data_IF_335717732035
#
_entry.id   IF_335717732035
#
_cell.length_a   1.000
_cell.length_b   1.000
_cell.length_c   1.000
_cell.angle_alpha   90.00
_cell.angle_beta   90.00
_cell.angle_gamma   90.00
#
_symmetry.space_group_name_H-M   'P 1'
#
loop_
_entity.id
_entity.type
_entity.pdbx_description
1 polymer ?
#
# COMPACT_ATOMS: atom_id res chain seq x y z
N UNK A 1 -14.24 -14.62 -16.09
CA UNK A 1 -13.33 -13.90 -15.48
C UNK A 1 -13.82 -12.66 -14.34
N UNK A 2 -13.37 -12.95 -13.44
CA UNK A 2 -13.99 -12.31 -12.17
C UNK A 2 -12.79 -11.16 -11.81
N UNK A 3 -13.58 -10.08 -12.08
CA UNK A 3 -12.50 -9.23 -10.71
C UNK A 3 -12.57 -9.39 -9.76
N UNK A 4 -11.17 -9.40 -9.24
CA UNK A 4 -10.54 -9.78 -7.98
C UNK A 4 -11.65 -10.01 -7.01
N UNK A 5 -11.91 -10.96 -6.68
CA UNK A 5 -13.59 -11.51 -5.89
C UNK A 5 -13.30 -11.56 -4.41
N UNK A 6 -12.42 -9.88 -3.88
CA UNK A 6 -12.56 -9.87 -2.40
C UNK A 6 -14.32 -9.72 -1.72
N UNK A 7 -14.55 -11.03 -1.63
CA UNK A 7 -16.03 -11.53 -1.16
C UNK A 7 -16.09 -10.63 0.29
N UNK A 8 -16.87 -9.50 0.21
CA UNK A 8 -17.42 -9.47 1.17
C UNK A 8 -19.13 -9.59 0.77
N UNK A 9 -19.36 -10.94 1.25
CA UNK A 9 -20.64 -11.52 1.48
C UNK A 9 -21.10 -10.88 2.55
N UNK A 10 -22.25 -9.81 2.68
CA UNK A 10 -22.96 -8.77 3.67
C UNK A 10 -24.05 -9.13 2.14
N UNK A 11 -24.95 -9.93 3.03
CA UNK A 11 -26.35 -10.42 2.87
C UNK A 11 -27.18 -9.21 2.60
N UNK A 12 -27.85 -9.06 1.09
CA UNK A 12 -29.05 -8.62 1.10
C UNK A 12 -30.21 -9.09 2.26
N UNK A 13 -30.94 -8.29 2.25
CA UNK A 13 -32.35 -8.95 2.92
C UNK A 13 -32.73 -7.61 4.67
N UNK A 14 -33.80 -6.42 3.80
CA UNK A 14 -34.35 -6.05 4.95
C UNK A 14 -35.48 -4.66 4.46
N UNK A 15 -36.26 -5.60 3.42
CA UNK A 15 -37.82 -4.67 3.55
C UNK A 15 -38.64 -4.82 4.46
N UNK A 16 -39.64 -4.71 5.11
CA UNK A 16 -40.36 -4.47 5.46
C UNK A 16 -41.26 -5.70 6.41
N UNK A 17 -41.49 -5.63 7.73
CA UNK A 17 -43.23 -5.74 8.40
C UNK A 17 -43.54 -6.96 9.00
N UNK A 18 -43.61 -6.73 10.59
CA UNK A 18 -44.84 -7.38 11.47
C UNK A 18 -45.34 -8.32 11.12
N UNK A 19 -45.16 -9.19 11.88
CA UNK A 19 -46.70 -9.96 12.71
C UNK A 19 -46.18 -10.83 13.96
N UNK A 20 -46.40 -10.38 14.91
CA UNK A 20 -46.45 -11.96 16.24
C UNK A 20 -47.18 -12.86 16.38
N UNK A 21 -46.64 -13.87 16.39
CA UNK A 21 -46.94 -15.16 16.92
C UNK A 21 -46.22 -16.21 17.14
N UNK A 22 -46.46 -16.71 18.72
CA UNK A 22 -46.04 -17.57 19.50
C UNK A 22 -46.37 -19.18 19.04
N UNK A 23 -44.58 -19.85 19.24
CA UNK A 23 -44.64 -20.93 19.39
C UNK A 23 -43.18 -21.31 19.09
N UNK A 24 -42.66 -21.86 20.97
CA UNK A 24 -41.73 -23.03 20.98
C UNK A 24 -42.50 -23.67 21.84
N UNK A 25 -41.96 -25.31 21.41
CA UNK A 25 -40.45 -26.14 21.23
C UNK A 25 -40.63 -27.48 20.05
N UNK A 26 -39.82 -27.60 19.48
CA UNK A 26 -39.57 -29.08 19.23
C UNK A 26 -38.09 -29.54 18.83
N UNK A 27 -37.43 -30.41 19.29
CA UNK A 27 -36.33 -31.10 19.87
C UNK A 27 -35.23 -31.12 18.79
N UNK A 28 -34.04 -31.80 18.35
CA UNK A 28 -33.72 -32.61 17.19
C UNK A 28 -33.86 -33.69 17.66
N UNK A 29 -34.00 -34.73 16.40
CA UNK A 29 -34.10 -36.09 15.89
C UNK A 29 -32.22 -36.99 16.07
N UNK A 30 -32.27 -37.97 16.56
CA UNK A 30 -31.31 -38.21 16.78
C UNK A 30 -30.36 -38.85 14.97
N UNK A 31 -29.27 -38.56 15.19
CA UNK A 31 -27.70 -39.04 14.04
C UNK A 31 -28.18 -41.00 13.69
N UNK A 32 -28.77 -41.46 12.49
CA UNK A 32 -28.69 -42.43 11.96
C UNK A 32 -27.51 -42.90 11.76
N UNK A 33 -26.66 -44.09 12.28
CA UNK A 33 -25.40 -45.05 12.25
C UNK A 33 -25.11 -45.19 10.78
N UNK A 34 -24.36 -44.78 10.18
CA UNK A 34 -23.54 -45.38 8.79
C UNK A 34 -22.71 -46.56 8.98
N UNK A 35 -23.05 -48.08 8.40
CA UNK A 35 -21.87 -49.10 8.63
C UNK A 35 -20.60 -49.01 8.33
N UNK A 36 -20.09 -49.31 8.61
CA UNK A 36 -18.53 -49.69 8.13
C UNK A 36 -18.32 -50.62 6.80
N UNK A 37 -17.41 -50.21 6.38
CA UNK A 37 -16.82 -50.81 5.28
C UNK A 37 -16.03 -52.14 5.61
N UNK A 38 -15.72 -53.23 5.13
CA UNK A 38 -14.90 -54.70 5.72
C UNK A 38 -13.36 -54.50 5.37
N UNK A 39 -12.89 -54.50 6.64
CA UNK A 39 -11.27 -55.06 6.77
C UNK A 39 -10.94 -55.94 5.38
N UNK A 40 -9.80 -56.00 4.62
CA UNK A 40 -9.08 -57.29 4.66
C UNK A 40 -7.66 -57.03 5.27
N UNK A 41 -7.35 -58.55 5.51
CA UNK A 41 -5.84 -58.77 5.74
C UNK A 41 -5.00 -59.57 4.82
N UNK A 42 -3.52 -59.86 5.15
CA UNK A 42 -3.17 -59.20 3.89
C UNK A 42 -1.74 -60.53 3.69
N UNK A 43 -1.31 -60.67 1.99
CA UNK A 43 -0.22 -61.71 1.94
C UNK A 43 -0.70 -62.45 0.14
N UNK A 44 -0.03 -61.64 -0.71
CA UNK A 44 0.56 -62.39 -1.25
C UNK A 44 0.94 -61.87 -2.62
N UNK A 45 2.53 -61.64 -2.52
CA UNK A 45 3.07 -61.15 -3.73
C UNK A 45 3.49 -62.06 -4.53
N UNK A 46 3.22 -62.14 -6.33
CA UNK A 46 3.90 -62.10 -7.25
C UNK A 46 4.90 -61.04 -7.25
N UNK A 47 6.52 -61.41 -8.03
CA UNK A 47 7.43 -60.42 -8.60
C UNK A 47 7.36 -59.92 -9.51
N UNK A 48 8.08 -59.21 -10.01
CA UNK A 48 8.34 -57.98 -10.97
C UNK A 48 8.01 -58.53 -12.56
N UNK A 49 7.72 -58.67 -13.64
CA UNK A 49 7.97 -58.40 -14.95
C UNK A 49 8.31 -57.22 -15.56
N UNK A 50 8.88 -57.01 -16.59
CA UNK A 50 9.57 -55.80 -17.35
C UNK A 50 8.07 -55.17 -17.52
N UNK A 51 8.64 -53.87 -17.11
CA UNK A 51 7.70 -52.79 -17.46
C UNK A 51 7.90 -51.89 -18.66
N UNK A 52 6.78 -51.84 -19.51
CA UNK A 52 6.81 -51.02 -20.77
C UNK A 52 7.40 -49.41 -20.16
N UNK A 53 8.35 -49.15 -21.20
CA UNK A 53 9.09 -47.79 -21.28
C UNK A 53 8.09 -46.68 -21.36
N UNK A 54 8.03 -46.15 -20.48
CA UNK A 54 7.03 -44.81 -19.71
C UNK A 54 7.60 -43.85 -21.40
N UNK A 55 6.84 -42.58 -21.86
CA UNK A 55 7.64 -41.60 -22.36
C UNK A 55 8.10 -40.72 -21.77
N UNK A 56 8.81 -40.51 -22.15
CA UNK A 56 9.86 -39.62 -21.00
C UNK A 56 9.26 -37.88 -20.78
N UNK A 57 9.23 -37.53 -19.79
CA UNK A 57 8.60 -36.37 -19.08
C UNK A 57 9.10 -35.20 -19.91
N UNK A 58 8.17 -34.16 -20.24
CA UNK A 58 7.80 -32.75 -20.55
C UNK A 58 8.82 -31.80 -20.15
N UNK A 59 10.07 -31.12 -20.66
CA UNK A 59 10.87 -30.20 -20.38
C UNK A 59 9.99 -29.27 -18.96
N UNK A 60 10.28 -29.92 -17.60
CA UNK A 60 9.66 -28.64 -16.43
C UNK A 60 9.94 -27.22 -17.34
N UNK A 61 9.28 -26.52 -16.97
CA UNK A 61 9.24 -24.87 -16.49
C UNK A 61 11.23 -24.75 -16.47
N UNK A 62 11.77 -23.99 -16.20
CA UNK A 62 12.78 -23.82 -15.50
C UNK A 62 12.74 -23.86 -13.98
N UNK A 63 13.13 -23.95 -13.14
CA UNK A 63 13.26 -23.39 -11.77
C UNK A 63 12.88 -21.94 -11.81
N UNK A 64 11.91 -21.19 -10.92
CA UNK A 64 12.12 -19.98 -11.50
C UNK A 64 12.80 -19.31 -10.28
N UNK A 65 13.72 -18.22 -10.43
CA UNK A 65 15.19 -17.77 -9.65
C UNK A 65 14.35 -17.89 -8.10
N UNK A 66 14.61 -18.75 -7.14
CA UNK A 66 14.37 -17.98 -5.73
C UNK A 66 14.76 -16.71 -5.93
N UNK A 67 13.83 -16.52 -4.64
CA UNK A 67 13.35 -14.73 -4.48
C UNK A 67 15.07 -14.91 -4.02
N UNK A 68 14.98 -13.36 -4.83
CA UNK A 68 16.73 -13.44 -4.41
C UNK A 68 17.08 -13.05 -3.56
N UNK A 69 17.79 -13.17 -2.00
CA UNK A 69 18.36 -12.60 -1.07
C UNK A 69 18.60 -11.58 -0.81
N UNK A 70 18.13 -10.28 -1.97
CA UNK A 70 17.76 -8.96 -2.04
C UNK A 70 16.62 -8.67 -1.04
N UNK A 71 15.78 -9.88 -1.22
CA UNK A 71 14.26 -9.41 -0.33
C UNK A 71 14.14 -9.68 1.56
N UNK A 72 15.79 -10.18 1.47
CA UNK A 72 15.85 -10.20 3.23
C UNK A 72 16.65 -9.02 3.86
N UNK A 73 17.10 -8.39 2.70
CA UNK A 73 18.03 -7.31 4.18
C UNK A 73 17.24 -5.91 3.80
N UNK A 74 16.10 -5.90 3.61
CA UNK A 74 15.60 -4.55 3.01
C UNK A 74 15.06 -3.79 4.92
N UNK A 75 15.23 -4.44 5.76
CA UNK A 75 15.74 -3.44 6.80
C UNK A 75 16.20 -1.93 6.62
N UNK A 76 16.21 -1.21 6.06
CA UNK A 76 16.72 0.51 5.44
C UNK A 76 17.38 0.83 6.97
N UNK A 77 18.36 0.19 7.62
CA UNK A 77 18.83 0.52 9.03
C UNK A 77 19.81 1.75 8.45
N UNK A 78 20.09 2.99 9.07
CA UNK A 78 21.00 3.78 8.74
C UNK A 78 22.40 3.52 8.32
N UNK A 79 23.25 3.77 7.50
CA UNK A 79 24.78 3.74 7.01
C UNK A 79 25.40 3.78 8.78
N UNK A 80 26.08 2.85 8.92
CA UNK A 80 26.71 3.35 10.29
C UNK A 80 28.48 4.05 9.55
N UNK A 81 28.91 5.05 10.43
CA UNK A 81 30.15 5.27 10.19
C UNK A 81 31.21 5.19 9.50
N UNK A 82 31.52 4.95 8.41
CA UNK A 82 32.80 4.63 7.67
C UNK A 82 31.94 3.82 6.42
N UNK A 83 30.55 3.28 6.19
CA UNK A 83 30.66 2.73 5.79
C UNK A 83 29.70 3.00 4.37
N UNK A 84 29.80 4.59 4.32
CA UNK A 84 29.10 5.18 2.94
C UNK A 84 30.23 4.76 1.59
N UNK A 85 29.48 4.65 0.73
CA UNK A 85 30.53 4.09 -0.72
C UNK A 85 30.00 5.44 -1.60
N UNK A 86 30.50 6.38 -2.49
CA UNK A 86 30.12 7.73 -3.19
C UNK A 86 29.65 6.74 -4.57
N UNK A 87 30.44 5.46 -4.98
CA UNK A 87 30.10 4.68 -6.11
C UNK A 87 28.66 3.93 -5.59
N UNK A 88 28.16 3.66 -4.77
CA UNK A 88 27.59 2.85 -4.55
C UNK A 88 26.10 3.20 -4.87
N UNK A 89 25.06 2.85 -5.20
CA UNK A 89 23.71 3.38 -5.29
C UNK A 89 22.54 2.48 -4.44
N UNK A 90 22.13 3.53 -3.05
CA UNK A 90 21.52 3.20 -2.46
C UNK A 90 20.05 2.96 -2.34
N UNK A 91 19.68 3.03 -3.87
CA UNK A 91 18.26 3.25 -4.26
C UNK A 91 18.09 1.99 -4.79
N UNK A 92 17.85 0.29 -4.69
CA UNK A 92 17.72 -0.31 -5.82
C UNK A 92 16.04 -0.42 -6.55
N UNK A 93 15.01 0.23 -5.69
CA UNK A 93 14.17 0.08 -6.53
C UNK A 93 13.81 1.81 -6.49
N UNK A 94 13.35 2.19 -8.13
CA UNK A 94 12.91 3.45 -8.20
C UNK A 94 11.38 3.78 -8.74
N UNK A 95 10.74 4.61 -8.05
CA UNK A 95 9.39 4.88 -8.60
C UNK A 95 9.20 4.95 -10.15
N UNK A 96 7.91 4.17 -10.75
CA UNK A 96 7.32 4.79 -12.02
C UNK A 96 6.53 5.45 -12.02
N UNK A 97 5.98 6.20 -12.08
CA UNK A 97 5.03 7.17 -12.49
C UNK A 97 4.48 7.26 -13.54
N UNK A 98 3.35 6.94 -13.74
CA UNK A 98 2.67 7.10 -14.53
C UNK A 98 1.88 8.61 -15.48
N UNK A 99 1.99 9.65 -14.24
CA UNK A 99 1.61 10.47 -15.08
C UNK A 99 2.67 11.35 -14.25
N UNK A 100 3.43 12.59 -15.11
CA UNK A 100 4.13 13.30 -14.35
C UNK A 100 3.73 14.87 -14.55
N UNK A 101 2.30 14.67 -14.02
CA UNK A 101 1.49 15.84 -13.50
C UNK A 101 1.49 16.17 -12.43
N UNK A 102 1.88 15.59 -11.05
CA UNK A 102 2.02 15.50 -9.96
C UNK A 102 3.02 16.17 -9.33
N UNK A 103 3.69 15.09 -8.89
CA UNK A 103 5.37 14.88 -8.87
C UNK A 103 6.51 14.19 -9.54
N UNK A 104 7.61 14.74 -9.69
CA UNK A 104 8.47 13.81 -10.10
C UNK A 104 9.43 13.62 -9.26
N UNK A 105 10.80 12.57 -9.47
CA UNK A 105 11.61 11.64 -8.59
C UNK A 105 12.79 11.75 -9.27
N UNK A 106 13.96 12.57 -8.97
CA UNK A 106 15.21 11.90 -9.99
C UNK A 106 16.09 11.12 -8.65
N UNK A 107 16.50 10.23 -8.79
CA UNK A 107 17.80 9.70 -8.52
C UNK A 107 19.04 9.92 -8.40
N UNK A 108 20.00 10.13 -7.40
CA UNK A 108 21.52 10.05 -7.14
C UNK A 108 21.49 8.92 -6.37
N UNK A 109 23.36 8.77 -6.84
CA UNK A 109 23.75 7.74 -5.77
C UNK A 109 23.02 7.20 -4.29
N UNK A 110 23.00 8.26 -3.68
CA UNK A 110 23.03 8.54 -2.41
C UNK A 110 21.53 9.79 -1.32
N UNK A 111 21.46 10.16 -2.71
CA UNK A 111 19.94 11.08 -2.39
C UNK A 111 19.16 10.90 -3.40
N UNK A 112 18.06 11.28 -3.30
CA UNK A 112 16.62 11.88 -4.52
C UNK A 112 16.49 13.21 -4.10
N UNK A 113 15.84 13.69 -5.06
CA UNK A 113 15.12 15.20 -5.28
C UNK A 113 13.88 14.60 -5.94
N UNK A 114 13.09 15.38 -5.22
CA UNK A 114 11.44 14.99 -4.91
C UNK A 114 11.15 16.62 -5.83
N UNK A 115 10.37 17.07 -7.09
CA UNK A 115 9.79 17.98 -7.01
C UNK A 115 8.67 17.59 -6.86
N UNK A 116 7.86 18.38 -6.24
CA UNK A 116 5.87 18.67 -6.27
C UNK A 116 4.98 19.55 -7.46
N UNK A 117 5.16 19.36 -8.06
CA UNK A 117 5.18 20.14 -9.17
C UNK A 117 3.47 20.93 -9.16
N UNK A 118 2.87 20.36 -8.19
CA UNK A 118 1.64 21.54 -7.81
C UNK A 118 1.46 22.24 -6.79
N UNK A 119 2.84 22.12 -6.13
CA UNK A 119 3.08 23.42 -5.22
C UNK A 119 4.31 23.95 -5.03
N UNK A 120 5.12 23.80 -6.61
CA UNK A 120 6.29 23.95 -6.69
C UNK A 120 7.34 24.35 -5.80
N UNK A 121 7.55 22.70 -4.54
CA UNK A 121 8.00 22.50 -3.66
C UNK A 121 9.26 21.49 -3.96
N UNK A 122 10.78 21.82 -3.47
CA UNK A 122 11.73 20.87 -4.24
C UNK A 122 12.20 20.27 -2.70
N UNK A 123 12.37 18.80 -2.53
CA UNK A 123 13.04 18.27 -1.34
C UNK A 123 13.54 16.98 -1.97
N UNK A 124 14.97 17.51 -0.87
CA UNK A 124 16.40 16.75 -1.46
C UNK A 124 16.20 15.43 0.12
N UNK A 125 16.34 14.37 -0.23
CA UNK A 125 15.88 13.26 0.64
C UNK A 125 17.10 12.53 0.60
N UNK A 126 17.93 12.65 1.69
CA UNK A 126 19.30 11.78 1.88
C UNK A 126 19.45 10.70 2.39
N UNK A 127 19.85 9.53 1.96
CA UNK A 127 20.40 8.10 2.44
C UNK A 127 20.90 8.37 4.17
N UNK A 128 20.40 8.11 5.19
CA UNK A 128 20.38 8.08 5.96
C UNK A 128 21.91 7.23 6.83
N UNK A 129 22.79 8.64 7.16
CA UNK A 129 24.17 8.36 7.44
C UNK A 129 25.29 8.03 6.27
N UNK A 130 24.39 8.68 4.99
CA UNK A 130 25.04 9.27 4.07
C UNK A 130 25.71 11.24 4.15
N UNK A 131 26.48 11.08 4.07
CA UNK A 131 26.59 12.71 4.16
C UNK A 131 26.04 13.60 3.02
N UNK A 132 25.17 14.89 3.74
CA UNK A 132 24.33 15.82 2.94
C UNK A 132 25.05 16.35 1.35
N UNK A 133 24.28 16.43 0.14
CA UNK A 133 24.95 16.82 -0.63
C UNK A 133 24.48 18.21 -0.56
N UNK A 134 26.52 19.10 -1.11
CA UNK A 134 26.35 20.35 -1.09
C UNK A 134 26.16 20.87 -2.71
N UNK A 135 25.29 21.91 -2.62
CA UNK A 135 24.58 22.50 -3.57
C UNK A 135 25.38 23.72 -3.63
N UNK A 136 26.33 24.11 -5.34
CA UNK A 136 26.98 25.18 -5.67
C UNK A 136 26.51 25.76 -7.14
N UNK A 137 27.27 26.89 -7.13
CA UNK A 137 27.11 26.92 -8.64
C UNK A 137 27.91 26.54 -9.93
N UNK A 138 29.00 25.19 -9.88
CA UNK A 138 29.03 24.63 -10.53
C UNK A 138 28.24 23.05 -10.12
N UNK A 139 27.76 22.69 -9.40
CA UNK A 139 27.50 21.15 -9.04
C UNK A 139 25.50 21.66 -8.60
N UNK A 140 25.07 21.96 -9.30
CA UNK A 140 23.26 21.80 -9.61
C UNK A 140 22.77 22.76 -8.72
N UNK A 141 23.45 23.85 -9.55
CA UNK A 141 22.94 25.38 -9.35
C UNK A 141 21.61 25.49 -8.83
N UNK A 142 20.80 24.73 -9.52
CA UNK A 142 19.10 24.73 -9.57
C UNK A 142 18.64 24.21 -7.71
N UNK A 143 19.36 23.20 -7.19
CA UNK A 143 19.07 23.23 -5.90
C UNK A 143 19.94 24.36 -4.70
N UNK A 144 20.85 25.25 -5.02
CA UNK A 144 21.67 25.92 -3.80
C UNK A 144 20.63 26.37 -3.20
N UNK A 145 19.14 26.99 -3.49
CA UNK A 145 18.30 27.36 -2.62
C UNK A 145 17.48 26.93 -1.85
N UNK A 146 17.52 25.36 -1.66
CA UNK A 146 16.48 24.39 -1.55
C UNK A 146 17.02 24.43 0.02
N UNK A 147 16.13 24.29 0.98
CA UNK A 147 16.15 24.07 1.95
C UNK A 147 15.26 23.41 2.93
N UNK A 148 14.49 22.50 1.98
CA UNK A 148 13.99 21.29 2.82
C UNK A 148 14.85 19.85 2.46
N UNK A 149 15.59 19.87 3.80
CA UNK A 149 16.59 18.22 3.40
C UNK A 149 16.03 17.36 4.25
N UNK A 150 15.76 16.04 4.17
CA UNK A 150 14.92 14.98 4.83
C UNK A 150 16.31 14.21 4.64
N UNK A 151 16.62 13.25 5.92
CA UNK A 151 17.78 11.98 6.19
C UNK A 151 16.16 10.84 6.28
N UNK A 152 16.98 10.04 5.28
CA UNK A 152 15.00 9.00 5.14
C UNK A 152 16.36 7.52 5.34
N UNK A 153 15.03 6.76 5.71
CA UNK A 153 13.89 7.05 6.48
C UNK A 153 13.78 8.01 7.44
N UNK A 154 13.06 9.29 7.78
CA UNK A 154 13.14 9.95 9.14
C UNK A 154 13.02 8.76 10.30
N UNK A 155 12.92 9.26 11.54
CA UNK A 155 13.16 8.45 12.85
C UNK A 155 11.89 9.10 13.41
N UNK A 156 11.25 10.27 13.36
CA UNK A 156 10.22 10.35 13.83
C UNK A 156 9.30 11.52 12.73
N UNK A 157 8.13 11.57 12.78
CA UNK A 157 7.54 12.64 12.20
C UNK A 157 6.16 12.94 12.29
N UNK A 158 5.30 13.66 11.81
CA UNK A 158 4.05 14.40 12.38
C UNK A 158 3.30 14.21 10.61
N UNK A 159 1.88 14.09 11.22
CA UNK A 159 0.77 14.24 9.83
C UNK A 159 -0.10 15.30 10.59
N UNK A 160 -0.32 16.09 9.77
CA UNK A 160 -1.53 17.14 9.89
C UNK A 160 -2.31 17.10 8.71
N UNK A 161 -2.59 16.23 8.08
CA UNK A 161 -3.68 15.22 7.17
C UNK A 161 -4.04 13.55 7.61
N UNK A 162 -5.50 13.36 7.36
CA UNK A 162 -5.61 12.09 7.05
C UNK A 162 -5.55 11.30 6.40
N UNK A 163 -4.94 11.63 5.56
CA UNK A 163 -5.16 10.95 3.58
C UNK A 163 -3.60 10.26 4.17
N UNK A 164 -2.92 10.72 4.53
CA UNK A 164 -1.73 10.55 4.97
C UNK A 164 -1.58 9.04 5.59
N UNK A 165 -2.34 8.87 6.45
CA UNK A 165 -2.13 8.35 7.45
C UNK A 165 -2.23 6.82 6.98
N UNK A 166 -3.86 6.94 5.90
CA UNK A 166 -4.34 5.93 5.02
C UNK A 166 -2.83 4.90 4.05
N UNK A 167 -2.19 5.83 3.55
CA UNK A 167 -1.29 5.67 2.89
C UNK A 167 -0.09 5.26 3.89
N UNK A 168 0.61 5.53 4.89
CA UNK A 168 1.43 5.20 5.32
C UNK A 168 1.19 3.77 6.22
N UNK A 169 -0.14 3.36 6.65
CA UNK A 169 -0.28 2.45 6.97
C UNK A 169 -0.19 0.97 5.45
N UNK A 170 -0.57 1.65 4.48
CA UNK A 170 -0.37 0.68 3.23
C UNK A 170 0.87 1.01 2.81
N UNK A 171 1.98 1.43 3.08
CA UNK A 171 3.26 1.34 3.13
C UNK A 171 3.90 0.94 4.03
N UNK A 172 3.31 0.23 5.10
CA UNK A 172 3.59 -0.60 6.27
C UNK A 172 5.02 -0.20 7.04
N UNK A 173 4.50 1.39 7.30
CA UNK A 173 4.93 2.72 7.99
C UNK A 173 4.22 2.47 9.11
N UNK A 174 5.68 1.80 10.22
CA UNK A 174 5.03 2.00 11.51
C UNK A 174 5.29 3.31 12.37
N UNK A 175 4.22 3.71 13.23
CA UNK A 175 4.51 4.86 14.26
C UNK A 175 5.68 4.88 15.02
N UNK A 176 6.48 6.10 14.56
CA UNK A 176 6.91 7.00 15.50
C UNK A 176 6.65 8.30 15.15
N UNK A 177 4.88 8.39 15.02
CA UNK A 177 3.87 9.58 14.39
C UNK A 177 3.74 10.47 15.61
N UNK A 178 3.67 11.85 15.35
CA UNK A 178 2.94 12.75 16.20
C UNK A 178 1.77 13.18 15.18
N UNK A 179 -0.07 12.79 15.70
CA UNK A 179 -0.76 13.69 15.27
C UNK A 179 -1.52 14.28 15.99
N UNK A 180 -1.45 15.71 16.02
CA UNK A 180 -2.08 16.72 16.29
C UNK A 180 -3.42 16.55 15.51
N UNK A 181 -4.57 16.84 16.77
CA UNK A 181 -6.26 16.14 16.33
C UNK A 181 -6.74 16.97 15.15
N UNK A 182 -6.78 16.01 14.60
CA UNK A 182 -7.60 16.15 13.05
C UNK A 182 -9.29 16.34 13.72
N UNK A 183 -9.97 16.70 12.70
CA UNK A 183 -11.33 16.91 12.84
C UNK A 183 -12.25 15.60 12.50
N UNK A 184 -11.55 14.68 11.80
CA UNK A 184 -12.22 13.16 11.57
C UNK A 184 -11.47 11.97 12.13
N UNK A 185 -12.48 11.53 12.80
CA UNK A 185 -11.56 10.11 12.92
C UNK A 185 -11.17 8.92 12.31
N UNK A 186 -9.95 8.43 12.25
CA UNK A 186 -9.66 7.79 11.24
C UNK A 186 -10.67 6.56 10.87
N UNK A 187 -10.59 6.44 9.62
CA UNK A 187 -11.97 5.12 9.28
C UNK A 187 -11.49 4.07 10.00
N UNK A 188 -12.49 3.22 10.71
CA UNK A 188 -12.37 2.44 11.61
C UNK A 188 -13.04 1.70 10.71
N UNK A 189 -11.89 -0.05 10.61
CA UNK A 189 -12.19 -0.95 9.67
C UNK A 189 -13.33 -1.34 10.84
N UNK A 190 -14.74 -1.89 10.54
CA UNK A 190 -15.21 -2.58 11.59
C UNK A 190 -15.34 -3.78 11.75
N UNK A 191 -13.97 -4.32 11.15
CA UNK A 191 -13.18 -5.96 11.44
C UNK A 191 -12.47 -5.58 12.34
N UNK A 192 -11.88 -4.22 12.80
CA UNK A 192 -10.60 -4.43 14.14
C UNK A 192 -11.60 -4.09 15.31
N UNK A 193 -13.65 -4.31 15.62
CA UNK A 193 -14.38 -4.32 16.55
C UNK A 193 -13.64 -4.98 17.75
N UNK A 194 -13.93 -6.24 17.27
CA UNK A 194 -13.59 -7.06 17.94
C UNK A 194 -12.25 -7.92 18.88
N UNK A 195 -10.87 -7.61 18.45
CA UNK A 195 -9.59 -7.91 19.09
C UNK A 195 -8.33 -7.47 19.36
N UNK A 196 -8.02 -6.22 18.57
CA UNK A 196 -7.15 -5.30 18.64
C UNK A 196 -7.34 -4.30 19.03
N UNK A 197 -7.66 -3.53 20.51
CA UNK A 197 -7.26 -2.13 20.19
C UNK A 197 -6.33 -1.91 19.98
N UNK A 198 -6.28 -0.97 18.85
CA UNK A 198 -5.00 0.10 18.06
C UNK A 198 -5.04 0.92 19.10
N UNK A 199 -4.24 0.89 20.45
CA UNK A 199 -4.32 1.53 21.55
C UNK A 199 -3.23 2.92 21.57
N UNK A 200 -2.54 3.07 20.20
CA UNK A 200 -1.95 4.06 19.32
C UNK A 200 -2.80 4.78 18.49
N UNK A 201 -3.95 4.56 18.08
CA UNK A 201 -5.27 5.62 17.65
C UNK A 201 -5.57 6.34 18.61
N UNK A 202 -6.14 5.84 19.43
CA UNK A 202 -7.40 6.53 20.32
C UNK A 202 -6.59 7.66 21.19
N UNK A 203 -5.79 8.03 21.31
CA UNK A 203 -4.75 9.25 21.98
C UNK A 203 -5.01 10.47 21.42
N UNK A 204 -5.07 10.60 20.05
CA UNK A 204 -5.00 11.49 18.96
C UNK A 204 -5.91 12.50 18.68
N UNK A 205 -6.78 12.35 19.71
CA UNK A 205 -7.81 13.64 19.84
C UNK A 205 -7.98 14.92 20.64
N UNK A 206 -7.03 16.11 20.12
CA UNK A 206 -6.95 17.31 20.50
C UNK A 206 -6.55 18.68 19.26
N UNK A 207 -7.69 18.82 19.03
CA UNK A 207 -8.14 19.91 18.11
C UNK A 207 -6.51 20.84 17.50
N UNK A 208 -5.81 20.96 17.13
CA UNK A 208 -4.53 21.46 16.72
C UNK A 208 -3.92 21.46 15.09
N UNK A 209 -4.43 22.20 14.49
CA UNK A 209 -4.14 22.36 12.86
C UNK A 209 -2.46 22.40 12.49
N UNK A 210 -1.60 22.45 13.89
CA UNK A 210 -0.36 22.94 13.81
C UNK A 210 0.33 21.81 15.00
N UNK A 211 2.12 22.02 14.46
CA UNK A 211 2.64 21.63 15.68
C UNK A 211 2.73 22.94 16.62
N UNK A 212 2.81 22.50 18.13
CA UNK A 212 3.54 23.61 19.14
C UNK A 212 4.79 23.79 19.04
N UNK A 213 6.04 24.38 19.05
CA UNK A 213 7.62 24.91 18.99
C UNK A 213 8.09 23.45 19.72
N UNK A 214 7.65 22.99 20.50
CA UNK A 214 8.16 21.26 21.33
C UNK A 214 7.53 21.06 20.17
N UNK A 215 6.19 19.90 19.56
CA UNK A 215 6.32 19.07 19.34
C UNK A 215 6.58 19.48 17.48
N UNK A 216 7.37 20.35 17.24
CA UNK A 216 8.63 20.74 15.92
C UNK A 216 9.66 20.21 15.78
N UNK A 217 10.10 20.61 17.11
CA UNK A 217 11.11 19.94 17.50
C UNK A 217 11.59 18.82 17.36
N UNK A 218 10.58 17.73 18.08
CA UNK A 218 10.53 16.76 17.97
C UNK A 218 10.81 15.97 17.30
N UNK A 219 9.93 16.00 15.92
CA UNK A 219 10.22 15.45 14.83
C UNK A 219 10.98 15.67 13.32
N UNK A 220 11.54 15.05 13.14
CA UNK A 220 12.45 15.32 11.60
C UNK A 220 11.39 15.45 10.12
N UNK A 221 10.20 15.34 10.05
CA UNK A 221 9.37 15.16 9.35
C UNK A 221 7.46 15.84 9.71
N UNK A 222 7.19 16.24 8.34
CA UNK A 222 5.73 16.93 9.06
C UNK A 222 5.34 16.67 7.68
N UNK A 223 4.41 16.17 7.82
CA UNK A 223 3.31 16.16 6.37
C UNK A 223 1.72 17.07 6.73
N UNK A 224 1.71 18.16 5.79
CA UNK A 224 0.63 19.28 6.32
C UNK A 224 0.56 19.55 4.91
N UNK A 225 -0.80 19.81 4.54
CA UNK A 225 -2.35 20.21 3.92
C UNK A 225 -1.83 21.47 3.08
N UNK A 226 -0.94 22.21 3.65
CA UNK A 226 -0.76 23.36 3.14
C UNK A 226 1.00 23.79 2.66
N UNK A 227 1.26 24.10 1.47
CA UNK A 227 2.74 25.01 1.90
C UNK A 227 3.04 25.32 2.83
N UNK A 228 4.56 25.01 3.22
CA UNK A 228 5.54 25.89 4.49
C UNK A 228 6.51 26.22 4.37
N UNK A 229 6.97 27.24 5.01
CA UNK A 229 8.43 28.00 4.33
C UNK A 229 9.33 27.24 5.48
N UNK A 230 8.94 26.88 6.75
CA UNK A 230 9.61 25.83 7.85
C UNK A 230 9.98 24.07 7.14
N UNK A 231 11.82 24.29 7.32
CA UNK A 231 12.27 23.06 6.39
C UNK A 231 11.68 21.48 6.53
N UNK A 232 10.98 21.26 8.01
CA UNK A 232 10.57 20.51 8.31
C UNK A 232 9.13 19.73 7.40
N UNK A 233 8.81 20.66 6.68
CA UNK A 233 7.27 20.55 6.11
C UNK A 233 7.06 20.29 4.73
N UNK A 234 6.70 19.08 4.24
CA UNK A 234 6.18 18.73 3.16
C UNK A 234 4.85 18.35 2.71
N UNK A 235 4.48 19.16 1.24
CA UNK A 235 2.93 19.68 1.45
C UNK A 235 2.39 18.32 0.18
N UNK A 236 1.80 17.10 0.88
CA UNK A 236 1.09 16.17 -0.15
C UNK A 236 0.34 17.29 -0.78
N UNK A 237 0.29 16.70 -2.28
CA UNK A 237 -1.11 17.24 -3.26
C UNK A 237 -2.55 16.36 -3.64
N UNK A 238 -2.29 15.53 -3.09
CA UNK A 238 -3.32 14.27 -3.37
C UNK A 238 -4.88 14.60 -3.28
N UNK A 239 -5.14 16.05 -4.54
CA UNK A 239 -6.25 16.64 -4.02
C UNK A 239 -7.43 15.99 -4.87
N UNK A 240 -8.69 16.80 -4.91
CA UNK A 240 -9.56 15.97 -5.56
C UNK A 240 -9.84 16.52 -7.07
N UNK A 241 -8.83 17.62 -7.58
CA UNK A 241 -8.84 17.92 -9.07
C UNK A 241 -7.92 16.26 -10.06
N UNK A 242 -7.32 15.92 -9.37
CA UNK A 242 -6.68 14.24 -9.78
C UNK A 242 -7.70 13.40 -10.60
N UNK A 243 -7.44 12.78 -11.31
CA UNK A 243 -8.10 11.08 -11.68
C UNK A 243 -7.96 10.25 -10.33
N UNK A 244 -8.71 9.74 -10.36
CA UNK A 244 -8.78 8.36 -8.98
C UNK A 244 -6.83 7.44 -9.16
N UNK A 245 -7.16 7.41 -10.44
CA UNK A 245 -5.44 6.50 -10.50
C UNK A 245 -4.83 7.61 -10.06
N UNK A 246 -4.38 9.30 -10.42
CA UNK A 246 -3.29 9.72 -10.21
C UNK A 246 -3.10 10.34 -8.75
N UNK A 247 -4.44 10.25 -8.21
CA UNK A 247 -4.26 10.44 -7.02
C UNK A 247 -3.51 9.05 -6.30
N UNK A 248 -3.81 8.04 -6.19
CA UNK A 248 -2.90 6.79 -6.02
C UNK A 248 -1.55 6.97 -6.05
N UNK A 249 -1.37 7.32 -7.05
CA UNK A 249 0.44 7.70 -7.53
C UNK A 249 0.77 8.45 -5.97
N UNK A 250 -0.25 9.07 -5.34
CA UNK A 250 0.57 9.75 -4.17
C UNK A 250 0.90 8.74 -3.26
N UNK A 251 0.97 8.01 -3.43
CA UNK A 251 0.90 6.81 -2.27
C UNK A 251 2.90 6.42 -2.95
N UNK A 252 3.42 6.47 -3.76
CA UNK A 252 4.47 6.70 -4.42
C UNK A 252 5.25 8.07 -4.09
N UNK A 253 4.98 9.24 -3.52
CA UNK A 253 5.57 10.52 -3.24
C UNK A 253 5.59 10.11 -1.60
N UNK A 254 4.58 9.65 -0.78
CA UNK A 254 5.16 8.98 0.90
C UNK A 254 5.83 8.27 1.04
N UNK A 255 6.69 7.19 -0.03
CA UNK A 255 6.92 6.18 0.02
C UNK A 255 8.64 6.44 -0.19
N UNK A 256 8.97 7.50 -1.25
CA UNK A 256 10.14 8.54 -1.01
C UNK A 256 11.23 8.62 0.45
N UNK A 257 10.54 9.44 0.98
CA UNK A 257 10.48 9.19 2.67
C UNK A 257 10.85 8.09 3.28
N UNK A 258 10.29 7.00 2.85
CA UNK A 258 11.00 6.03 4.02
C UNK A 258 11.46 5.06 2.97
N UNK A 259 11.84 4.49 2.15
CA UNK A 259 12.47 4.23 1.14
C UNK A 259 11.74 2.83 0.43
N UNK A 260 10.29 2.96 0.42
CA UNK A 260 9.25 2.04 0.80
C UNK A 260 8.77 2.02 -0.78
N UNK A 261 9.34 2.31 -2.00
CA UNK A 261 9.03 2.39 -3.77
C UNK A 261 8.51 1.06 -3.91
N UNK A 262 9.29 0.00 -3.30
CA UNK A 262 8.96 -1.19 -3.88
C UNK A 262 7.44 -1.78 -3.63
N UNK A 263 7.14 -1.48 -2.27
CA UNK A 263 5.74 -1.58 -1.44
C UNK A 263 4.38 -0.62 -2.56
N UNK A 264 4.95 0.61 -2.47
CA UNK A 264 4.11 1.61 -3.23
C UNK A 264 3.93 1.01 -4.96
N UNK A 265 4.74 0.80 -5.43
CA UNK A 265 4.56 0.56 -6.71
C UNK A 265 3.34 -0.94 -6.62
N UNK A 266 3.86 -2.09 -5.85
CA UNK A 266 3.08 -2.87 -5.71
C UNK A 266 1.85 -3.49 -5.70
N UNK A 267 1.28 -2.18 -4.82
CA UNK A 267 -0.08 -1.64 -4.26
C UNK A 267 -0.55 -0.95 -5.00
N UNK A 268 0.19 0.08 -5.97
CA UNK A 268 -0.76 1.18 -6.75
C UNK A 268 -0.86 0.27 -7.53
N UNK A 269 -0.22 -0.94 -8.38
CA UNK A 269 -0.50 -1.55 -9.54
C UNK A 269 -1.84 -1.87 -9.40
N UNK A 270 -1.42 -3.15 -8.51
CA UNK A 270 -2.71 -3.66 -8.16
C UNK A 270 -4.20 -2.84 -7.83
N UNK A 271 -4.10 -1.77 -7.13
CA UNK A 271 -5.43 -0.79 -7.43
C UNK A 271 -5.61 -0.60 -8.85
N UNK A 272 -4.78 -0.13 -9.94
CA UNK A 272 -4.56 0.07 -11.39
C UNK A 272 -5.56 -0.94 -12.12
N UNK A 273 -4.71 -2.02 -11.70
CA UNK A 273 -5.79 -3.23 -12.79
C UNK A 273 -6.93 -3.90 -12.32
N UNK A 274 -7.23 -3.36 -10.73
CA UNK A 274 -8.65 -3.60 -10.38
C UNK A 274 -9.69 -1.94 -10.82
N UNK A 275 -9.05 -0.93 -11.02
CA UNK A 275 -9.89 0.11 -11.57
C UNK A 275 -9.98 -0.36 -12.78
N UNK A 276 -9.15 -0.40 -13.72
CA UNK A 276 -9.07 -0.93 -15.21
C UNK A 276 -10.27 -2.29 -15.51
N UNK A 277 -10.00 -3.14 -14.36
CA UNK A 277 -11.00 -4.27 -15.48
C UNK A 277 -12.19 -3.93 -14.48
N UNK A 278 -12.77 -3.14 -13.37
CA UNK A 278 -14.05 -2.14 -13.21
C UNK A 278 -14.35 -1.17 -14.30
N UNK A 279 -13.87 -0.57 -14.76
CA UNK A 279 -13.70 0.47 -15.79
C UNK A 279 -14.07 -0.47 -16.86
N UNK A 280 -13.50 -1.35 -17.58
CA UNK A 280 -14.15 -2.15 -18.83
C UNK A 280 -15.07 -2.77 -18.62
N UNK A 281 -15.57 -3.44 -17.33
CA UNK A 281 -16.97 -3.93 -17.13
C UNK A 281 -18.11 -2.97 -16.78
N UNK A 282 -17.94 -2.21 -16.87
CA UNK A 282 -18.94 -0.79 -16.64
C UNK A 282 -19.04 -0.69 -18.52
N UNK A 283 -18.22 -0.48 -19.21
CA UNK A 283 -18.18 -0.42 -20.46
C UNK A 283 -19.21 -1.10 -21.15
N UNK A 284 -18.71 -2.69 -21.11
CA UNK A 284 -19.45 -4.04 -21.29
C UNK A 284 -20.81 -3.48 -21.17
N UNK A 285 -20.95 -3.25 -19.66
CA UNK A 285 -22.69 -3.18 -19.49
C UNK A 285 -23.61 -2.15 -20.03
N UNK A 286 -22.79 -0.94 -20.13
CA UNK A 286 -23.48 0.15 -20.39
C UNK A 286 -23.71 -0.43 -22.39
N UNK A 287 -23.07 -1.06 -22.78
CA UNK A 287 -23.08 -1.09 -24.36
C UNK A 287 -24.06 -2.42 -24.71
N UNK A 288 -24.49 -3.09 -23.84
CA UNK A 288 -25.15 -4.62 -23.94
C UNK A 288 -26.35 -3.23 -23.33
N UNK A 289 -26.82 -2.66 -22.28
CA UNK A 289 -27.87 -2.21 -21.68
C UNK A 289 -28.09 -0.67 -23.31
N UNK A 290 -27.35 -0.11 -24.12
CA UNK A 290 -27.71 0.56 -25.09
C UNK A 290 -28.38 -0.79 -26.35
N UNK A 291 -27.61 -1.94 -26.71
CA UNK A 291 -28.26 -2.38 -27.42
C UNK A 291 -29.77 -3.28 -27.23
N UNK A 292 -29.77 -3.42 -25.84
CA UNK A 292 -31.57 -3.77 -25.84
C UNK A 292 -31.93 -2.75 -25.38
N UNK A 293 -32.05 -1.58 -25.34
CA UNK A 293 -32.71 -0.11 -26.05
C UNK A 293 -33.52 -0.46 -26.62
N UNK A 294 -32.28 -0.04 -28.25
CA UNK A 294 -32.24 -0.14 -29.46
C UNK A 294 -33.28 -1.46 -29.85
N UNK A 295 -33.57 -2.87 -29.16
CA UNK A 295 -34.60 -3.75 -29.29
C UNK A 295 -35.46 -3.63 -29.41
N UNK A 296 -36.17 -2.65 -28.51
CA UNK A 296 -37.48 -2.14 -27.65
C UNK A 296 -38.25 -1.46 -28.60
N UNK A 297 -37.57 -0.31 -29.49
CA UNK A 297 -38.32 0.13 -30.31
C UNK A 297 -39.46 -0.27 -31.49
N UNK A 298 -40.12 -1.39 -30.97
CA UNK A 298 -41.17 -1.11 -32.53
C UNK A 298 -42.66 -1.47 -31.67
#
# INVERSE_FOLDING_TARGET
>A
MVCARTVLTYGTVLWAAMATVTARPEAPAPLEKQPLAPVLDPGKQPGPGPAPALPSPAPQPAPKPAPDQLEADAHFECLQPGQFDPKKDYFPYKLRLSSKEGFEVDYFKHFKVVTNKLEEETYVLVQCGAPEPQFDDNYMPELAGVTKFFEIPPKRYATLQNSTLAFLEELEVSPPMIVPGSSSAPYRDGRDMENKPNKALNKYVGINYSLTPRQYEEVDLVFAGNPNPLEKYVTPSEGNELTPLARMEWMGFYSLFFNKEKIAQDKTQGIRDNYLCMKNKLQELKQEKNAKMYKIAW
#
